data_IF_797680939903
#
_entry.id   IF_797680939903
#
_cell.length_a   1.000
_cell.length_b   1.000
_cell.length_c   1.000
_cell.angle_alpha   90.00
_cell.angle_beta   90.00
_cell.angle_gamma   90.00
#
_symmetry.space_group_name_H-M   'P 1'
#
loop_
_entity.id
_entity.type
_entity.pdbx_description
1 polymer ?
#
# COMPACT_ATOMS: atom_id res chain seq x y z
N UNK A 1 23.32 16.54 56.50
CA UNK A 1 22.26 16.76 55.47
C UNK A 1 21.45 15.52 55.78
N UNK A 2 20.29 15.91 56.40
CA UNK A 2 19.08 14.86 55.44
C UNK A 2 18.21 14.48 54.04
N UNK A 3 19.06 13.21 53.64
CA UNK A 3 18.44 12.66 52.40
C UNK A 3 17.01 12.97 52.06
N UNK A 4 16.33 13.95 51.55
CA UNK A 4 15.28 13.87 51.67
C UNK A 4 14.55 13.35 49.65
N UNK A 5 13.64 12.49 50.16
CA UNK A 5 13.91 11.11 49.16
C UNK A 5 12.15 12.10 48.11
N UNK A 6 12.46 12.35 47.08
CA UNK A 6 11.38 12.34 46.32
C UNK A 6 10.23 10.63 46.21
N UNK A 7 9.48 10.52 46.00
CA UNK A 7 8.19 9.77 45.57
C UNK A 7 8.01 9.93 44.30
N UNK A 8 8.92 8.49 43.41
CA UNK A 8 8.09 8.90 42.24
C UNK A 8 6.54 8.41 42.00
N UNK A 9 6.13 9.19 41.64
CA UNK A 9 4.82 8.90 40.93
C UNK A 9 4.77 6.74 40.24
N UNK A 10 3.33 5.87 40.71
CA UNK A 10 3.49 5.07 40.08
C UNK A 10 4.01 4.84 38.57
N UNK A 11 4.80 4.69 37.82
CA UNK A 11 5.08 3.84 36.78
C UNK A 11 4.99 2.11 36.76
N UNK A 12 4.32 2.65 35.51
CA UNK A 12 4.04 0.87 34.22
C UNK A 12 5.23 0.29 34.71
N UNK A 13 5.19 -1.28 34.80
CA UNK A 13 6.43 -1.72 35.05
C UNK A 13 6.79 -2.53 33.38
N UNK A 14 5.65 -2.26 33.13
CA UNK A 14 6.37 -2.97 31.52
C UNK A 14 7.14 -1.39 30.78
N UNK A 15 7.49 -0.42 31.44
CA UNK A 15 8.22 0.44 31.32
C UNK A 15 9.35 0.00 30.54
N UNK A 16 9.89 0.65 29.41
CA UNK A 16 11.86 0.16 29.21
C UNK A 16 12.46 0.40 29.99
N UNK A 17 13.40 -0.02 30.38
CA UNK A 17 14.30 0.04 31.22
C UNK A 17 15.23 1.59 31.18
N UNK A 18 15.51 1.78 29.70
CA UNK A 18 16.14 2.47 29.34
C UNK A 18 15.06 3.54 29.28
N UNK A 19 14.30 3.89 29.42
CA UNK A 19 13.20 5.30 29.00
C UNK A 19 13.07 5.16 31.29
N UNK A 20 12.98 4.50 31.71
CA UNK A 20 13.40 4.73 33.17
C UNK A 20 14.82 5.33 33.52
N UNK A 21 15.62 4.86 33.03
CA UNK A 21 16.85 5.51 32.87
C UNK A 21 16.98 7.12 32.48
N UNK A 22 16.31 7.30 31.41
CA UNK A 22 15.99 8.49 30.63
C UNK A 22 15.29 9.96 32.07
N UNK A 23 14.56 8.73 32.11
CA UNK A 23 13.47 10.30 33.56
C UNK A 23 13.88 9.77 34.26
N UNK A 24 14.68 9.36 34.93
CA UNK A 24 15.46 9.47 36.43
C UNK A 24 16.83 10.00 36.05
N UNK A 25 17.41 10.44 35.20
CA UNK A 25 18.62 11.37 34.33
C UNK A 25 17.65 12.70 34.33
N UNK A 26 16.61 12.72 33.85
CA UNK A 26 15.97 14.30 33.25
C UNK A 26 15.52 14.85 35.09
N UNK A 27 15.42 14.35 35.63
CA UNK A 27 14.65 14.67 37.32
C UNK A 27 15.98 15.55 37.84
N UNK A 28 17.01 14.47 37.89
CA UNK A 28 18.13 14.88 38.08
C UNK A 28 18.87 16.37 37.72
N UNK A 29 18.86 16.42 36.37
CA UNK A 29 18.69 17.87 36.29
C UNK A 29 18.62 19.52 36.65
N UNK A 30 19.32 20.14 36.76
CA UNK A 30 18.87 21.74 36.98
C UNK A 30 17.55 21.88 36.63
N UNK A 31 16.41 22.52 37.39
CA UNK A 31 15.27 23.35 37.05
C UNK A 31 15.29 24.14 35.84
N UNK A 32 16.41 24.51 35.70
CA UNK A 32 16.71 25.22 34.20
C UNK A 32 16.97 24.81 33.14
N UNK A 33 17.33 23.47 32.98
CA UNK A 33 16.95 22.63 32.00
C UNK A 33 16.16 22.03 31.58
N UNK A 34 15.72 21.52 32.93
CA UNK A 34 14.33 21.05 32.79
C UNK A 34 13.36 21.68 32.05
N UNK A 35 13.30 22.86 32.49
CA UNK A 35 12.34 24.06 31.79
C UNK A 35 12.45 24.10 30.44
N UNK A 36 13.55 24.16 29.86
CA UNK A 36 14.27 24.13 28.46
C UNK A 36 13.62 23.25 27.36
N UNK A 37 13.86 22.47 28.38
CA UNK A 37 13.28 20.52 27.63
C UNK A 37 12.06 20.78 27.83
N UNK A 38 11.33 21.12 28.54
CA UNK A 38 9.57 21.24 28.58
C UNK A 38 9.26 21.78 27.12
N UNK A 39 9.67 23.33 27.08
CA UNK A 39 9.24 24.41 26.05
C UNK A 39 9.80 24.01 24.59
N UNK A 40 11.18 23.07 24.65
CA UNK A 40 11.35 22.19 23.36
C UNK A 40 10.30 21.20 22.78
N UNK A 41 10.10 20.19 24.12
CA UNK A 41 8.84 19.11 23.69
C UNK A 41 7.61 19.86 23.53
N UNK A 42 7.22 21.05 24.24
CA UNK A 42 5.65 21.63 23.51
C UNK A 42 5.77 22.79 22.30
N UNK A 43 6.89 22.62 21.71
CA UNK A 43 7.37 23.74 20.82
C UNK A 43 7.52 22.65 19.29
N UNK A 44 7.78 21.60 19.70
CA UNK A 44 7.81 20.20 19.00
C UNK A 44 6.11 19.47 19.09
N UNK A 45 5.47 19.57 19.92
CA UNK A 45 4.00 19.47 19.79
C UNK A 45 3.18 20.48 19.15
N UNK A 46 3.42 21.62 19.32
CA UNK A 46 2.67 22.48 18.59
C UNK A 46 2.74 22.21 16.61
N UNK A 47 4.19 22.54 16.75
CA UNK A 47 4.61 22.57 15.51
C UNK A 47 4.01 21.04 14.52
N UNK A 48 4.04 19.87 15.23
CA UNK A 48 3.23 18.54 14.79
C UNK A 48 1.30 18.68 14.92
N UNK A 49 1.11 19.30 15.46
CA UNK A 49 -0.37 19.67 16.08
C UNK A 49 -0.79 20.72 14.32
N UNK A 50 0.42 21.77 14.42
CA UNK A 50 -0.12 22.97 13.02
C UNK A 50 0.25 21.84 11.84
N UNK A 51 1.14 20.76 11.88
CA UNK A 51 1.06 20.40 10.58
C UNK A 51 -0.12 19.60 10.23
N UNK A 52 -0.53 18.78 11.23
CA UNK A 52 -1.44 18.11 11.14
C UNK A 52 -3.10 18.52 10.69
N UNK A 53 -2.88 20.01 11.36
CA UNK A 53 -4.22 21.33 10.67
C UNK A 53 -4.04 21.22 9.31
N UNK A 54 -3.08 21.79 9.25
CA UNK A 54 -2.70 22.41 7.29
C UNK A 54 -2.78 20.88 6.58
N UNK A 55 -2.36 19.50 6.98
CA UNK A 55 -2.20 18.33 6.33
C UNK A 55 -4.27 18.73 5.96
N UNK A 56 -4.76 18.56 7.14
CA UNK A 56 -6.21 18.17 7.30
C UNK A 56 -7.01 19.37 6.21
N UNK A 57 -6.50 20.76 6.72
CA UNK A 57 -7.37 21.75 5.72
C UNK A 57 -7.09 21.29 3.94
N UNK A 58 -5.94 20.65 3.80
CA UNK A 58 -5.26 20.17 2.46
C UNK A 58 -6.20 19.27 1.76
N UNK A 59 -6.43 18.56 2.56
CA UNK A 59 -7.59 17.12 2.33
C UNK A 59 -9.07 18.08 1.86
N UNK A 60 -9.67 19.12 2.88
CA UNK A 60 -10.85 19.50 2.63
C UNK A 60 -10.83 20.20 2.11
N UNK A 61 -9.64 21.16 1.36
CA UNK A 61 -9.12 21.82 0.14
C UNK A 61 -9.46 20.91 -1.39
N UNK A 62 -9.60 19.87 -1.31
CA UNK A 62 -9.24 18.67 -2.51
C UNK A 62 -11.00 19.36 -2.79
N UNK A 63 -10.99 19.56 -4.25
CA UNK A 63 -12.24 19.72 -5.15
C UNK A 63 -13.33 18.36 -4.96
N UNK A 64 -14.26 17.94 -5.14
CA UNK A 64 -15.13 16.98 -4.93
C UNK A 64 -14.68 16.15 -6.33
N UNK A 65 -15.11 17.51 -7.32
CA UNK A 65 -15.20 17.23 -8.58
C UNK A 65 -13.93 16.98 -9.19
N UNK A 66 -12.89 17.55 -8.99
CA UNK A 66 -11.70 16.66 -9.20
C UNK A 66 -11.33 15.50 -8.88
N UNK A 67 -11.76 14.91 -7.30
CA UNK A 67 -11.48 13.44 -6.88
C UNK A 67 -12.74 12.88 -7.50
N UNK A 68 -13.87 12.78 -8.35
CA UNK A 68 -15.01 12.39 -9.18
C UNK A 68 -14.39 11.70 -10.34
N UNK A 69 -13.83 12.84 -11.19
CA UNK A 69 -12.80 12.90 -12.44
C UNK A 69 -12.00 11.98 -12.34
N UNK A 70 -11.04 11.97 -11.24
CA UNK A 70 -9.66 11.11 -11.19
C UNK A 70 -10.27 9.76 -10.80
N UNK A 71 -11.45 9.53 -10.17
CA UNK A 71 -12.19 7.60 -10.05
C UNK A 71 -12.55 7.47 -11.32
N UNK A 72 -13.44 7.87 -12.32
CA UNK A 72 -13.91 7.94 -13.33
C UNK A 72 -12.77 7.50 -14.34
N UNK A 73 -11.77 8.49 -13.92
CA UNK A 73 -10.81 8.36 -15.31
C UNK A 73 -10.12 6.84 -14.93
N UNK A 74 -9.64 6.78 -13.66
CA UNK A 74 -9.20 5.77 -13.27
C UNK A 74 -9.75 4.57 -13.37
N UNK A 75 -11.64 4.39 -12.94
CA UNK A 75 -12.06 3.62 -13.46
C UNK A 75 -12.29 3.26 -15.24
N UNK A 76 -12.25 3.91 -15.78
CA UNK A 76 -12.06 3.28 -17.32
C UNK A 76 -10.26 3.22 -17.63
N UNK A 77 -9.42 3.47 -17.05
CA UNK A 77 -8.14 2.79 -17.20
C UNK A 77 -8.18 1.34 -17.45
N UNK A 78 -8.64 0.99 -15.66
CA UNK A 78 -8.75 -0.36 -15.30
C UNK A 78 -9.38 -1.10 -16.26
N UNK A 79 -10.84 -0.63 -16.53
CA UNK A 79 -11.57 -1.40 -17.46
C UNK A 79 -11.10 -1.81 -19.06
N UNK A 80 -10.34 -0.47 -19.55
CA UNK A 80 -9.86 -0.81 -20.61
C UNK A 80 -8.60 -1.82 -20.73
N UNK A 81 -7.30 -1.63 -19.34
CA UNK A 81 -6.62 -2.41 -19.11
C UNK A 81 -7.66 -3.94 -19.11
N UNK A 82 -8.05 -4.35 -18.16
CA UNK A 82 -8.97 -5.77 -18.28
C UNK A 82 -9.51 -6.07 -19.71
N UNK A 83 -10.05 -5.50 -19.97
CA UNK A 83 -10.49 -5.56 -21.43
C UNK A 83 -9.62 -6.09 -22.73
N UNK A 84 -8.58 -5.15 -22.96
CA UNK A 84 -8.08 -5.41 -23.94
C UNK A 84 -6.60 -6.43 -23.29
N UNK A 85 -6.66 -7.18 -21.88
CA UNK A 85 -5.61 -8.39 -21.71
C UNK A 85 -6.66 -9.86 -21.91
N UNK A 86 -8.17 -9.54 -21.54
CA UNK A 86 -9.20 -10.71 -22.19
C UNK A 86 -8.78 -10.87 -23.28
N UNK A 87 -9.12 -9.92 -24.33
CA UNK A 87 -9.40 -10.42 -25.73
C UNK A 87 -7.59 -10.44 -26.06
N UNK A 88 -6.91 -10.06 -25.59
CA UNK A 88 -5.48 -10.86 -25.83
C UNK A 88 -5.06 -11.94 -25.86
N UNK A 89 -5.90 -12.05 -24.30
CA UNK A 89 -5.63 -13.84 -23.84
C UNK A 89 -6.58 -14.71 -24.68
N UNK A 90 -7.86 -14.24 -25.02
CA UNK A 90 -8.88 -14.80 -26.30
C UNK A 90 -8.00 -15.65 -27.24
N UNK A 91 -7.13 -14.24 -27.62
CA UNK A 91 -6.61 -14.07 -28.94
C UNK A 91 -5.51 -15.47 -28.80
N UNK A 92 -4.36 -15.32 -27.80
CA UNK A 92 -3.63 -16.10 -27.56
C UNK A 92 -3.92 -17.82 -27.73
N UNK A 93 -5.15 -17.92 -26.63
CA UNK A 93 -5.37 -19.21 -26.53
C UNK A 93 -6.05 -19.75 -27.41
N UNK A 94 -7.09 -19.32 -28.55
CA UNK A 94 -7.88 -19.62 -30.34
C UNK A 94 -6.42 -19.94 -30.93
N UNK A 95 -5.43 -19.28 -30.85
CA UNK A 95 -4.16 -19.09 -31.68
C UNK A 95 -3.44 -20.61 -31.72
N UNK A 96 -3.32 -20.45 -30.44
CA UNK A 96 -2.80 -21.63 -29.80
C UNK A 96 -3.30 -23.19 -29.91
N UNK A 97 -4.48 -23.02 -29.56
CA UNK A 97 -5.04 -24.42 -28.83
C UNK A 97 -6.12 -25.16 -30.23
N UNK A 98 -6.74 -23.81 -30.80
CA UNK A 98 -8.11 -23.94 -31.65
C UNK A 98 -6.90 -23.91 -33.32
N UNK A 99 -5.94 -23.45 -33.74
CA UNK A 99 -5.12 -23.70 -34.63
C UNK A 99 -4.04 -24.31 -34.85
N UNK A 100 -3.64 -24.25 -33.21
CA UNK A 100 -2.69 -25.13 -33.26
C UNK A 100 -0.88 -23.94 -33.69
N UNK A 101 -1.07 -22.79 -34.02
CA UNK A 101 -0.28 -22.06 -34.32
C UNK A 101 1.11 -22.15 -33.47
N UNK A 102 2.37 -22.08 -33.98
CA UNK A 102 3.43 -21.79 -32.47
C UNK A 102 3.90 -20.19 -31.91
N UNK A 103 4.19 -20.26 -31.57
CA UNK A 103 4.38 -19.42 -30.48
C UNK A 103 4.96 -17.93 -31.36
N UNK A 104 5.71 -18.22 -32.64
CA UNK A 104 6.48 -17.70 -33.57
C UNK A 104 6.03 -16.81 -34.13
N UNK A 105 4.78 -18.45 -34.61
CA UNK A 105 3.84 -17.85 -36.06
C UNK A 105 2.63 -16.43 -35.06
N UNK A 106 2.40 -16.36 -33.64
CA UNK A 106 1.61 -15.49 -33.02
C UNK A 106 2.15 -14.28 -33.06
N UNK A 107 3.64 -14.41 -32.95
CA UNK A 107 4.65 -13.03 -32.82
C UNK A 107 4.43 -12.81 -34.32
N UNK A 108 4.98 -13.37 -35.26
CA UNK A 108 4.91 -12.69 -36.35
C UNK A 108 3.31 -11.65 -37.35
N UNK A 109 2.81 -12.40 -36.18
CA UNK A 109 1.32 -11.63 -36.73
C UNK A 109 1.22 -10.43 -36.37
N UNK A 110 1.87 -10.43 -34.60
CA UNK A 110 1.16 -9.35 -33.84
C UNK A 110 2.45 -8.96 -33.34
N UNK A 111 3.67 -8.28 -33.99
CA UNK A 111 5.02 -7.70 -33.55
C UNK A 111 5.11 -6.94 -32.66
N UNK A 112 4.08 -5.73 -32.53
CA UNK A 112 3.84 -4.76 -31.68
C UNK A 112 3.54 -5.45 -30.16
N UNK A 113 2.78 -6.26 -30.07
CA UNK A 113 2.36 -7.40 -29.00
C UNK A 113 2.93 -8.48 -28.45
N UNK A 114 4.46 -8.82 -29.39
CA UNK A 114 4.88 -9.73 -28.84
C UNK A 114 5.52 -10.00 -27.69
N UNK A 115 5.66 -9.32 -26.55
CA UNK A 115 6.15 -8.95 -25.06
C UNK A 115 4.90 -9.74 -24.55
N UNK A 116 3.72 -9.29 -24.65
CA UNK A 116 2.06 -9.82 -24.07
C UNK A 116 1.59 -10.96 -24.62
N UNK A 117 1.99 -11.44 -25.88
CA UNK A 117 1.93 -12.64 -26.12
C UNK A 117 3.09 -13.33 -25.67
N UNK A 118 4.01 -13.59 -25.57
CA UNK A 118 4.78 -14.56 -24.50
C UNK A 118 4.43 -14.51 -23.61
N UNK A 119 3.72 -13.52 -23.14
CA UNK A 119 3.89 -13.74 -21.28
C UNK A 119 2.42 -14.32 -21.13
N UNK A 120 1.22 -14.32 -21.91
CA UNK A 120 0.01 -14.69 -22.12
C UNK A 120 0.45 -16.64 -22.44
N UNK A 121 1.04 -16.92 -23.47
CA UNK A 121 1.37 -18.35 -23.97
C UNK A 121 2.10 -18.99 -22.43
N UNK A 122 3.13 -18.46 -22.02
CA UNK A 122 3.43 -18.96 -20.37
C UNK A 122 2.66 -18.72 -19.69
N UNK A 123 1.77 -17.86 -19.27
CA UNK A 123 1.10 -18.37 -18.06
C UNK A 123 -0.57 -19.66 -18.60
N UNK A 124 -0.55 -19.39 -19.77
CA UNK A 124 -1.58 -20.85 -19.99
C UNK A 124 -0.74 -21.97 -20.31
N UNK A 125 0.43 -22.39 -20.28
CA UNK A 125 1.48 -23.81 -19.98
C UNK A 125 1.48 -23.83 -19.09
N UNK A 126 1.46 -22.43 -18.08
CA UNK A 126 1.55 -22.64 -16.46
C UNK A 126 0.11 -23.58 -15.55
N UNK A 127 -0.91 -22.83 -16.39
CA UNK A 127 -2.31 -22.95 -15.97
C UNK A 127 -2.56 -24.50 -16.52
N UNK A 128 -2.16 -25.31 -17.49
CA UNK A 128 -2.61 -26.56 -17.66
C UNK A 128 -2.11 -27.58 -16.62
N UNK A 129 -1.18 -27.09 -16.04
CA UNK A 129 -0.61 -28.05 -15.05
C UNK A 129 -0.94 -28.16 -13.88
N UNK A 130 -2.08 -26.63 -13.31
CA UNK A 130 -3.12 -26.66 -12.51
C UNK A 130 -4.32 -27.15 -12.72
N UNK A 131 -4.93 -27.60 -11.71
CA UNK A 131 -6.63 -28.01 -11.52
C UNK A 131 -7.18 -26.64 -11.84
N UNK A 132 -8.07 -26.30 -13.10
CA UNK A 132 -8.84 -24.93 -12.96
C UNK A 132 -10.10 -25.03 -11.55
N UNK A 133 -9.44 -23.77 -11.17
CA UNK A 133 -10.48 -23.24 -10.02
C UNK A 133 -12.14 -23.13 -10.53
N UNK A 134 -12.73 -23.16 -11.73
CA UNK A 134 -13.62 -22.83 -12.28
C UNK A 134 -14.32 -23.82 -12.65
N UNK A 135 -13.66 -25.09 -12.77
CA UNK A 135 -14.38 -26.33 -13.48
C UNK A 135 -15.76 -27.10 -12.19
N UNK A 136 -15.98 -26.23 -11.23
CA UNK A 136 -17.45 -26.61 -10.00
C UNK A 136 -18.29 -25.84 -10.59
N UNK A 137 -18.36 -25.06 -11.59
CA UNK A 137 -19.88 -24.27 -11.58
C UNK A 137 -20.31 -24.71 -13.15
N UNK A 138 -20.94 -26.20 -13.39
CA UNK A 138 -22.01 -26.15 -14.37
C UNK A 138 -23.54 -25.53 -13.60
N UNK A 139 -23.10 -24.12 -14.23
CA UNK A 139 -24.86 -23.13 -13.86
C UNK A 139 -25.53 -24.23 -15.34
N UNK A 140 -26.40 -24.60 -14.94
CA UNK A 140 -27.71 -25.34 -15.51
C UNK A 140 -28.53 -24.20 -16.18
N UNK A 141 -28.06 -25.23 -17.63
CA UNK A 141 -28.71 -24.30 -19.07
C UNK A 141 -29.91 -24.89 -18.88
N UNK A 142 -31.22 -24.14 -18.62
CA UNK A 142 -32.73 -24.79 -18.95
C UNK A 142 -32.84 -25.86 -17.84
#
# INVERSE_FOLDING_TARGET
MEKEYIQLPALKRDLDPDVVKALWAFIQLPEEYQARYQEQYELLNQRKEEADRQLQESIEKIDADAIHLYEETMRSMIRDIVQQSCNLACWVRYHKYDLEESLEEMIDQQPHAAKYIIAMNILMDDAEGSESPFEGNSFMTS
#
